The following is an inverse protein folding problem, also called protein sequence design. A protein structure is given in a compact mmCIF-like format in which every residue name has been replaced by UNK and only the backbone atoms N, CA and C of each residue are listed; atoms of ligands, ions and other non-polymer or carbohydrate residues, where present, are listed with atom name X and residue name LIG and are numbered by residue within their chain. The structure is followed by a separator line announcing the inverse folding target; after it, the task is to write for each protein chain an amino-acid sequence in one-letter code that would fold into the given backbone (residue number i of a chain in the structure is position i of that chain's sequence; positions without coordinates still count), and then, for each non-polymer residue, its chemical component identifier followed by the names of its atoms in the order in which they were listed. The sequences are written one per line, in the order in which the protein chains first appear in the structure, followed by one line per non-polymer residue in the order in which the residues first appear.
data_IF_839964461210
#
_entry.id   IF_839964461210
#
_cell.length_a   1.000
_cell.length_b   1.000
_cell.length_c   1.000
_cell.angle_alpha   90.00
_cell.angle_beta   90.00
_cell.angle_gamma   90.00
#
_symmetry.space_group_name_H-M   'P 1'
#
loop_
_entity.id
_entity.type
_entity.pdbx_description
1 polymer ?
#
# COMPACT_ATOMS: atom_id res chain seq x y z
N UNK A 1 -25.91 -39.91 -3.29
CA UNK A 1 -24.78 -38.91 -3.87
C UNK A 1 -25.57 -37.63 -4.29
N UNK A 2 -25.02 -36.49 -3.08
CA UNK A 2 -25.59 -35.22 -3.26
C UNK A 2 -24.55 -34.10 -3.74
N UNK A 3 -24.58 -33.36 -4.35
CA UNK A 3 -23.80 -32.75 -4.74
C UNK A 3 -22.92 -31.76 -4.34
N UNK A 4 -21.87 -31.28 -5.10
CA UNK A 4 -20.60 -30.64 -3.88
C UNK A 4 -20.74 -28.86 -4.23
N UNK A 5 -21.19 -27.96 -3.61
CA UNK A 5 -21.12 -26.88 -3.85
C UNK A 5 -19.99 -26.05 -3.35
N UNK A 6 -19.07 -25.80 -4.30
CA UNK A 6 -18.02 -25.13 -3.86
C UNK A 6 -18.35 -23.58 -3.97
N UNK A 7 -18.13 -22.64 -3.06
CA UNK A 7 -18.24 -21.36 -2.92
C UNK A 7 -16.96 -20.49 -3.10
N UNK A 8 -16.46 -19.95 -4.20
CA UNK A 8 -15.54 -19.06 -4.93
C UNK A 8 -15.54 -17.80 -4.33
N UNK A 9 -14.18 -17.47 -2.89
CA UNK A 9 -14.04 -16.05 -2.61
C UNK A 9 -13.86 -15.79 -3.50
N UNK A 10 -14.34 -14.50 -4.05
CA UNK A 10 -14.51 -13.27 -4.48
C UNK A 10 -13.41 -12.45 -4.10
N UNK A 11 -12.02 -11.97 -4.58
CA UNK A 11 -10.92 -11.41 -4.34
C UNK A 11 -10.58 -11.21 -5.82
N UNK A 12 -10.67 -9.81 -5.54
CA UNK A 12 -10.32 -8.95 -7.69
C UNK A 12 -12.10 -8.52 -7.91
N UNK A 13 -12.37 -7.56 -8.16
CA UNK A 13 -13.60 -7.25 -8.55
C UNK A 13 -13.37 -7.30 -10.65
N UNK A 14 -14.23 -8.21 -10.78
CA UNK A 14 -14.12 -8.65 -12.07
C UNK A 14 -15.09 -7.51 -12.72
N UNK A 15 -14.63 -6.67 -13.88
CA UNK A 15 -15.42 -5.36 -14.54
C UNK A 15 -15.70 -5.65 -15.75
N UNK A 16 -16.96 -6.50 -15.82
CA UNK A 16 -17.34 -6.95 -17.03
C UNK A 16 -19.03 -6.66 -17.07
N UNK A 17 -20.09 -5.62 -18.04
CA UNK A 17 -20.25 -5.63 -18.56
C UNK A 17 -21.80 -5.56 -17.96
N UNK A 18 -22.32 -4.79 -18.23
CA UNK A 18 -23.92 -4.30 -19.39
C UNK A 18 -25.00 -2.98 -19.30
N UNK A 19 -24.61 -2.26 -20.56
CA UNK A 19 -25.27 -1.15 -20.41
C UNK A 19 -26.38 -1.72 -21.55
N UNK A 20 -27.37 -1.65 -19.96
CA UNK A 20 -29.54 -1.30 -20.69
C UNK A 20 -29.69 -0.13 -20.70
N UNK A 21 -29.78 0.89 -21.15
CA UNK A 21 -30.33 1.93 -21.04
C UNK A 21 -32.30 2.09 -20.75
N UNK A 22 -32.50 2.97 -20.09
CA UNK A 22 -33.79 3.95 -19.86
C UNK A 22 -33.57 5.32 -19.43
N UNK A 23 -34.20 5.72 -20.46
CA UNK A 23 -34.52 7.16 -19.66
C UNK A 23 -35.47 7.90 -18.77
N UNK A 24 -35.59 8.45 -17.77
CA UNK A 24 -35.95 9.42 -17.12
C UNK A 24 -35.75 10.52 -16.41
N UNK A 25 -35.94 11.76 -16.61
CA UNK A 25 -35.36 13.18 -16.14
C UNK A 25 -36.44 13.07 -14.81
N UNK A 26 -35.89 13.83 -13.72
CA UNK A 26 -37.06 15.11 -13.25
C UNK A 26 -35.93 16.56 -13.02
N UNK A 27 -36.81 17.55 -13.06
CA UNK A 27 -36.65 18.70 -12.89
C UNK A 27 -36.26 19.29 -11.84
N UNK A 28 -35.23 20.37 -11.61
CA UNK A 28 -35.42 21.44 -11.12
C UNK A 28 -35.85 21.36 -9.56
N UNK A 29 -34.54 22.20 -8.83
CA UNK A 29 -34.55 22.71 -7.38
C UNK A 29 -33.58 22.89 -6.65
N UNK A 30 -32.80 24.15 -7.27
CA UNK A 30 -31.30 24.75 -6.87
C UNK A 30 -31.91 25.91 -5.52
N UNK A 31 -31.22 25.58 -4.19
CA UNK A 31 -31.72 26.81 -2.93
C UNK A 31 -30.36 27.26 -2.94
N UNK A 32 -30.28 28.80 -3.10
CA UNK A 32 -28.31 29.32 -2.98
C UNK A 32 -27.83 29.00 -1.40
N UNK A 33 -26.73 28.36 -1.61
CA UNK A 33 -25.67 28.69 -0.50
C UNK A 33 -25.62 29.71 -0.08
N UNK A 34 -25.37 30.57 1.36
CA UNK A 34 -25.16 31.72 2.10
C UNK A 34 -23.67 31.73 1.80
N UNK A 35 -23.63 33.31 1.41
CA UNK A 35 -22.34 33.74 1.00
C UNK A 35 -21.81 35.00 2.23
N UNK A 36 -21.00 33.72 2.87
CA UNK A 36 -19.48 34.99 3.79
C UNK A 36 -19.37 34.41 4.73
N UNK A 37 -17.95 33.50 5.35
CA UNK A 37 -17.56 33.11 6.34
C UNK A 37 -16.52 34.23 6.93
N UNK A 38 -16.74 34.65 8.46
CA UNK A 38 -16.00 35.26 9.41
C UNK A 38 -14.44 35.11 9.45
N UNK A 39 -13.81 36.62 10.16
CA UNK A 39 -12.46 36.13 10.03
C UNK A 39 -11.74 35.74 11.09
N UNK A 40 -11.98 34.39 10.93
CA UNK A 40 -10.78 33.26 12.12
C UNK A 40 -11.13 32.38 10.97
N UNK A 41 -10.57 31.96 10.59
CA UNK A 41 -10.31 30.49 9.37
C UNK A 41 -8.75 29.91 10.07
N UNK A 42 -9.12 28.86 10.29
CA UNK A 42 -7.25 28.33 10.56
C UNK A 42 -6.23 28.21 9.47
N UNK A 43 -5.30 28.52 9.37
CA UNK A 43 -4.25 28.39 8.26
C UNK A 43 -4.54 26.98 6.81
N UNK A 44 -5.54 26.02 7.71
CA UNK A 44 -6.30 25.22 6.77
C UNK A 44 -7.36 25.20 5.54
N UNK A 45 -8.12 26.52 5.82
CA UNK A 45 -8.71 27.12 4.78
C UNK A 45 -8.01 27.78 3.83
N UNK A 46 -6.44 28.03 4.12
CA UNK A 46 -5.61 28.76 2.84
C UNK A 46 -5.35 28.45 2.14
N UNK A 47 -4.92 27.20 2.10
CA UNK A 47 -4.23 25.74 1.11
C UNK A 47 -5.49 25.42 0.16
N UNK A 48 -7.10 24.96 0.69
CA UNK A 48 -7.94 24.69 -0.24
C UNK A 48 -8.12 25.85 -0.98
N UNK A 49 -8.62 27.08 -0.39
CA UNK A 49 -9.24 28.16 -0.72
C UNK A 49 -8.22 28.51 -1.74
N UNK A 50 -7.22 28.89 -1.72
CA UNK A 50 -6.26 29.48 -2.77
C UNK A 50 -6.33 28.38 -4.24
N UNK A 51 -6.62 27.16 -3.88
CA UNK A 51 -6.38 26.10 -5.31
C UNK A 51 -8.18 26.55 -5.91
N UNK A 52 -8.91 26.65 -5.11
CA UNK A 52 -10.22 27.11 -6.01
C UNK A 52 -10.36 28.63 -6.06
N UNK A 53 -9.55 29.44 -5.25
CA UNK A 53 -10.19 30.76 -6.12
C UNK A 53 -8.69 30.91 -7.37
N UNK A 54 -7.51 29.88 -7.11
CA UNK A 54 -7.10 30.08 -8.35
C UNK A 54 -7.64 29.41 -9.95
N UNK A 55 -8.32 28.43 -9.60
CA UNK A 55 -9.28 28.24 -10.90
C UNK A 55 -10.33 29.05 -11.06
N UNK A 56 -11.01 30.08 -9.95
CA UNK A 56 -11.84 30.95 -10.39
C UNK A 56 -11.44 32.27 -11.13
N UNK A 57 -10.19 32.54 -10.38
CA UNK A 57 -9.34 33.71 -11.38
C UNK A 57 -9.45 33.88 -12.85
N UNK A 58 -8.93 32.22 -13.57
CA UNK A 58 -8.59 31.69 -14.87
C UNK A 58 -9.94 31.07 -15.89
N UNK A 59 -10.99 30.89 -14.83
CA UNK A 59 -12.25 30.45 -15.27
C UNK A 59 -12.89 30.72 -16.49
N UNK A 60 -12.86 31.54 -16.98
CA UNK A 60 -12.98 32.59 -18.74
C UNK A 60 -11.73 32.87 -19.55
N UNK A 61 -10.43 32.13 -19.01
CA UNK A 61 -9.73 31.82 -20.13
C UNK A 61 -9.55 30.65 -20.55
N UNK A 62 -8.95 30.71 -21.53
CA UNK A 62 -8.31 29.10 -22.71
C UNK A 62 -7.71 28.04 -21.69
N UNK A 63 -8.01 27.18 -22.14
CA UNK A 63 -7.68 25.78 -21.34
C UNK A 63 -6.08 25.83 -21.28
N UNK A 64 -5.00 26.41 -22.20
CA UNK A 64 -3.62 26.12 -21.99
C UNK A 64 -3.13 27.30 -20.76
N UNK A 65 -3.80 28.66 -20.90
CA UNK A 65 -3.86 29.46 -20.08
C UNK A 65 -3.88 29.43 -18.67
N UNK A 66 -5.55 28.13 -18.61
CA UNK A 66 -6.33 27.76 -17.08
C UNK A 66 -4.73 26.62 -16.69
N UNK A 67 -4.04 26.06 -17.25
CA UNK A 67 -3.33 24.96 -16.70
C UNK A 67 -2.07 25.27 -16.58
N UNK A 68 -1.19 26.39 -17.63
CA UNK A 68 -0.27 27.20 -16.93
C UNK A 68 -0.51 27.80 -15.93
N UNK A 69 -1.77 28.71 -15.26
CA UNK A 69 -1.77 29.52 -13.84
C UNK A 69 -1.85 28.12 -13.26
N UNK A 70 -2.48 26.93 -12.69
CA UNK A 70 -2.81 26.46 -12.03
C UNK A 70 -1.39 25.11 -11.50
N UNK A 71 -0.42 25.24 -12.75
CA UNK A 71 0.87 24.84 -12.66
C UNK A 71 1.65 25.71 -11.49
N UNK A 72 1.59 26.89 -11.20
CA UNK A 72 2.17 27.44 -10.64
C UNK A 72 1.57 27.32 -9.07
N UNK A 73 0.43 26.68 -8.28
CA UNK A 73 -0.19 26.55 -7.50
C UNK A 73 0.90 24.97 -6.99
N UNK A 74 1.13 25.30 -5.40
CA UNK A 74 2.12 24.28 -5.02
C UNK A 74 1.22 23.22 -5.04
N UNK A 75 2.06 22.01 -5.33
CA UNK A 75 1.49 20.84 -5.57
C UNK A 75 0.69 20.03 -6.35
N UNK A 76 0.33 21.25 -7.44
CA UNK A 76 -0.53 20.19 -8.63
C UNK A 76 0.59 20.40 -9.85
N UNK A 77 0.85 19.30 -10.49
CA UNK A 77 1.20 18.81 -11.52
C UNK A 77 0.68 18.80 -12.55
N UNK A 78 1.33 19.67 -13.97
CA UNK A 78 0.36 19.27 -14.74
C UNK A 78 1.50 19.15 -16.34
N UNK A 79 0.86 17.20 -16.63
CA UNK A 79 1.88 16.44 -17.28
C UNK A 79 2.09 17.07 -18.72
N UNK A 80 1.22 18.20 -19.26
CA UNK A 80 1.29 18.58 -20.23
C UNK A 80 2.64 19.83 -20.68
N UNK A 81 2.78 20.17 -19.48
CA UNK A 81 3.97 21.40 -19.25
C UNK A 81 5.16 20.54 -19.16
N UNK A 82 5.35 19.49 -19.29
CA UNK A 82 6.80 18.97 -18.91
C UNK A 82 6.97 18.41 -20.03
N UNK A 83 8.43 18.31 -21.17
CA UNK A 83 8.49 17.63 -21.82
C UNK A 83 9.78 16.62 -21.68
N UNK A 84 9.54 15.09 -22.30
CA UNK A 84 10.38 14.08 -21.81
C UNK A 84 11.24 13.40 -22.92
N UNK A 85 12.54 14.04 -22.64
CA UNK A 85 13.65 13.32 -23.22
C UNK A 85 14.25 12.26 -23.00
N UNK A 86 14.19 11.33 -24.35
CA UNK A 86 15.01 9.90 -23.92
C UNK A 86 16.39 9.82 -24.58
N UNK A 87 17.41 8.76 -24.28
CA UNK A 87 17.98 8.75 -24.78
C UNK A 87 18.03 7.91 -26.24
N UNK A 88 17.29 6.50 -26.27
CA UNK A 88 16.68 6.39 -27.57
C UNK A 88 15.05 5.88 -26.99
N UNK A 89 14.58 5.49 -28.51
CA UNK A 89 12.97 5.20 -28.17
C UNK A 89 12.86 3.59 -26.84
N UNK A 90 13.28 3.23 -26.95
CA UNK A 90 13.79 1.53 -25.97
C UNK A 90 14.89 2.25 -24.55
N UNK A 91 15.62 3.09 -24.59
CA UNK A 91 16.21 3.38 -23.76
C UNK A 91 15.76 4.27 -22.58
N UNK A 92 16.54 4.50 -21.50
CA UNK A 92 16.51 5.63 -20.49
C UNK A 92 15.83 6.65 -20.74
N UNK A 93 14.89 7.73 -19.79
CA UNK A 93 14.97 8.94 -19.57
C UNK A 93 15.91 9.35 -19.65
N UNK A 94 16.65 10.63 -20.92
CA UNK A 94 17.22 11.45 -20.39
C UNK A 94 17.10 12.29 -19.38
N UNK A 95 16.40 13.21 -19.62
CA UNK A 95 16.08 14.45 -18.94
C UNK A 95 14.70 14.54 -18.95
N UNK A 96 13.62 15.25 -18.00
CA UNK A 96 12.26 16.19 -17.76
C UNK A 96 12.40 17.10 -17.42
N UNK A 97 11.75 18.26 -18.43
CA UNK A 97 12.35 19.56 -18.15
C UNK A 97 10.67 20.17 -18.30
N UNK A 98 10.33 21.13 -17.58
CA UNK A 98 9.52 22.29 -18.02
C UNK A 98 8.95 22.67 -19.68
N UNK A 99 8.44 22.97 -20.28
CA UNK A 99 7.80 23.24 -21.56
C UNK A 99 8.37 24.61 -22.00
N UNK A 100 8.95 25.68 -20.87
CA UNK A 100 8.85 26.96 -20.63
C UNK A 100 9.29 27.21 -19.08
N UNK A 101 10.16 28.15 -18.93
CA UNK A 101 10.53 29.35 -17.91
C UNK A 101 9.62 29.48 -16.43
N UNK A 102 8.35 29.36 -16.93
CA UNK A 102 7.18 29.95 -16.39
C UNK A 102 6.62 28.75 -15.44
N UNK A 103 6.93 27.86 -15.65
CA UNK A 103 6.69 26.45 -15.40
C UNK A 103 7.12 26.08 -14.01
N UNK A 104 7.36 25.53 -12.78
CA UNK A 104 8.12 24.91 -11.84
C UNK A 104 9.33 23.86 -12.34
N UNK A 105 10.21 23.46 -12.07
CA UNK A 105 11.07 22.51 -12.23
C UNK A 105 10.92 21.29 -12.22
N UNK A 106 10.56 21.94 -10.67
CA UNK A 106 10.32 20.66 -9.86
C UNK A 106 8.75 21.13 -9.35
N UNK A 107 7.97 19.60 -8.83
CA UNK A 107 6.60 20.24 -8.04
C UNK A 107 6.73 19.31 -6.74
N UNK A 108 6.84 19.64 -5.76
CA UNK A 108 6.74 19.51 -4.43
C UNK A 108 5.21 18.76 -3.62
N UNK A 109 5.22 17.83 -3.38
CA UNK A 109 4.11 17.09 -2.61
C UNK A 109 3.33 17.89 -1.84
N UNK A 110 2.04 18.16 -1.54
CA UNK A 110 1.54 18.89 -0.67
C UNK A 110 1.01 18.22 0.39
N UNK A 111 1.97 18.35 1.72
CA UNK A 111 1.28 17.48 3.20
C UNK A 111 0.19 18.80 3.66
N UNK A 112 -0.95 17.76 4.23
CA UNK A 112 -2.31 18.49 5.21
C UNK A 112 -1.57 18.49 6.33
N UNK A 113 -1.48 19.30 7.67
CA UNK A 113 -1.09 19.55 8.56
C UNK A 113 -2.25 19.32 9.94
N UNK A 114 -3.01 19.38 9.53
CA UNK A 114 -4.12 19.32 10.54
C UNK A 114 -4.22 17.82 11.21
N UNK A 115 -4.87 17.28 12.59
CA UNK A 115 -5.09 16.32 13.22
C UNK A 115 -6.67 15.55 13.18
N UNK A 116 -7.14 16.06 11.97
CA UNK A 116 -8.50 15.43 11.61
C UNK A 116 -8.69 14.86 10.55
N UNK A 117 -8.53 13.43 10.14
CA UNK A 117 -8.39 12.56 9.22
C UNK A 117 -9.58 12.18 9.00
N UNK A 118 -9.45 11.16 7.66
CA UNK A 118 -10.70 10.84 6.46
C UNK A 118 -11.72 10.18 7.05
N UNK A 119 -12.84 10.44 6.79
CA UNK A 119 -13.86 9.16 6.78
C UNK A 119 -15.08 9.05 5.67
N UNK A 120 -15.72 8.05 5.66
CA UNK A 120 -16.06 7.71 4.57
C UNK A 120 -17.15 8.68 4.49
N UNK A 121 -17.21 9.69 2.87
CA UNK A 121 -18.38 10.45 2.66
C UNK A 121 -19.78 9.87 1.66
N UNK A 122 -19.34 8.66 0.94
CA UNK A 122 -20.36 7.52 0.85
C UNK A 122 -20.12 6.37 0.94
N UNK A 123 -21.54 5.83 1.46
CA UNK A 123 -21.61 4.02 1.98
C UNK A 123 -22.31 3.66 1.22
N UNK A 124 -22.35 2.55 0.76
CA UNK A 124 -23.22 1.75 -0.64
C UNK A 124 -22.83 0.08 -0.44
N UNK A 125 -23.40 -0.61 -1.07
CA UNK A 125 -23.21 -1.86 -1.65
C UNK A 125 -22.21 -1.80 -2.76
N UNK A 126 -22.28 -0.91 -3.64
CA UNK A 126 -21.76 -0.98 -4.55
C UNK A 126 -20.44 -0.45 -4.43
N UNK A 127 -19.52 0.09 -3.24
CA UNK A 127 -18.12 0.15 -2.60
C UNK A 127 -17.63 -1.15 -2.76
N UNK A 128 -16.24 -0.92 -3.04
CA UNK A 128 -15.45 -2.18 -2.79
C UNK A 128 -15.46 -2.91 -1.34
N UNK A 129 -15.79 -2.34 -0.55
CA UNK A 129 -16.28 -2.62 0.98
C UNK A 129 -17.66 -2.30 1.06
N UNK A 130 -18.39 -3.23 0.63
CA UNK A 130 -19.96 -3.20 0.87
C UNK A 130 -20.68 -2.86 1.76
N UNK A 131 -20.86 -1.66 2.03
CA UNK A 131 -21.90 -1.18 3.60
C UNK A 131 -20.95 -0.96 4.36
N UNK A 132 -19.62 -0.30 4.35
CA UNK A 132 -18.54 -0.29 5.23
C UNK A 132 -18.48 1.33 5.30
N UNK A 133 -18.78 2.15 6.47
CA UNK A 133 -17.75 3.25 6.64
C UNK A 133 -16.53 3.47 7.51
N UNK A 134 -15.99 3.69 6.98
CA UNK A 134 -14.63 3.84 7.03
C UNK A 134 -14.16 4.98 7.71
N UNK A 135 -12.98 5.05 8.46
CA UNK A 135 -12.27 5.99 9.65
C UNK A 135 -11.06 5.72 9.52
N UNK A 136 -10.46 6.44 8.89
CA UNK A 136 -8.98 6.71 9.37
C UNK A 136 -7.70 7.21 10.63
N UNK A 137 -7.78 5.98 11.36
CA UNK A 137 -7.42 6.60 12.82
C UNK A 137 -5.93 6.89 12.48
N UNK A 138 -5.51 6.70 11.95
CA UNK A 138 -3.58 7.52 11.26
C UNK A 138 -3.25 7.08 9.88
N UNK A 139 -2.50 8.08 9.72
CA UNK A 139 -1.96 8.45 8.31
C UNK A 139 -0.26 8.06 8.41
N UNK A 140 -0.18 7.86 7.53
CA UNK A 140 1.22 7.17 7.36
C UNK A 140 2.04 6.25 8.58
N UNK A 141 3.28 5.53 8.67
CA UNK A 141 3.64 5.06 9.20
C UNK A 141 4.94 5.09 9.43
N UNK A 142 5.40 5.70 10.94
CA UNK A 142 6.78 5.86 11.17
C UNK A 142 8.06 4.68 11.14
N UNK A 143 7.48 3.16 10.41
CA UNK A 143 8.59 2.42 10.78
C UNK A 143 9.27 2.22 9.68
N UNK A 144 9.07 3.24 8.46
CA UNK A 144 10.49 3.29 7.37
C UNK A 144 10.83 2.24 6.94
N UNK A 145 9.90 1.14 6.48
CA UNK A 145 10.43 -0.75 5.38
C UNK A 145 10.66 0.46 4.35
N UNK A 146 11.59 -0.54 3.82
CA UNK A 146 12.19 0.59 2.79
C UNK A 146 11.46 0.01 1.05
N UNK A 147 10.55 -0.80 1.37
CA UNK A 147 9.91 -0.72 0.01
C UNK A 147 8.22 0.00 -0.09
N UNK A 148 8.02 0.59 1.29
CA UNK A 148 6.93 1.19 2.12
C UNK A 148 6.44 2.28 1.64
N UNK A 149 5.51 2.43 0.42
CA UNK A 149 5.17 3.81 0.24
C UNK A 149 4.36 4.63 1.08
N UNK A 150 3.82 3.69 2.34
CA UNK A 150 3.17 4.35 3.25
C UNK A 150 4.31 5.19 4.35
N UNK A 151 5.12 4.85 4.67
CA UNK A 151 6.32 5.56 5.35
C UNK A 151 7.11 6.38 4.68
N UNK A 152 7.26 6.62 3.12
CA UNK A 152 8.57 7.42 2.86
C UNK A 152 7.26 8.80 1.91
N UNK A 153 6.42 8.09 1.55
CA UNK A 153 5.47 9.17 0.83
C UNK A 153 4.33 9.64 1.34
N UNK A 154 4.25 9.14 2.90
CA UNK A 154 3.18 10.17 3.47
C UNK A 154 3.44 10.92 4.75
N UNK A 155 4.62 10.78 4.71
CA UNK A 155 5.56 11.43 6.09
C UNK A 155 4.87 12.73 6.35
N UNK A 156 4.73 13.33 7.49
CA UNK A 156 4.62 13.00 8.66
C UNK A 156 3.65 11.96 8.78
N UNK A 157 4.10 11.18 10.16
CA UNK A 157 2.89 10.19 10.89
C UNK A 157 2.01 11.14 11.92
N UNK A 158 1.01 10.85 11.85
CA UNK A 158 -0.36 11.78 12.33
C UNK A 158 -1.33 10.95 12.71
N UNK A 159 -1.61 11.14 13.82
CA UNK A 159 -2.68 10.78 14.61
C UNK A 159 -4.06 11.62 14.81
N UNK A 160 -5.21 10.61 14.26
CA UNK A 160 -6.29 11.71 14.74
C UNK A 160 -6.58 11.97 16.19
N UNK A 161 -7.04 12.89 16.58
CA UNK A 161 -7.63 12.81 17.75
C UNK A 161 -9.05 12.25 18.18
N UNK A 162 -8.65 10.86 19.12
CA UNK A 162 -9.80 10.64 19.84
C UNK A 162 -11.06 11.36 20.06
N UNK A 163 -11.64 12.13 20.87
CA UNK A 163 -12.27 13.17 21.26
C UNK A 163 -12.89 13.97 20.23
N UNK A 164 -11.77 14.69 19.31
CA UNK A 164 -12.31 15.71 18.47
C UNK A 164 -12.26 15.26 16.94
N UNK A 165 -11.77 14.05 16.71
CA UNK A 165 -12.22 13.52 15.12
C UNK A 165 -12.43 11.95 15.03
N UNK A 166 -12.29 11.12 16.05
CA UNK A 166 -12.42 9.97 15.14
C UNK A 166 -14.09 9.63 16.09
N UNK A 167 -14.37 9.54 17.51
CA UNK A 167 -15.62 9.34 17.79
C UNK A 167 -16.47 10.20 17.22
N UNK A 168 -16.60 11.45 16.98
CA UNK A 168 -17.27 12.02 16.03
C UNK A 168 -17.52 11.09 14.71
N UNK A 169 -16.63 11.28 14.20
CA UNK A 169 -16.86 10.15 12.79
C UNK A 169 -17.60 8.90 12.79
N UNK A 170 -16.93 7.92 14.35
CA UNK A 170 -18.06 6.58 14.09
C UNK A 170 -18.98 7.15 14.82
N UNK A 171 -19.44 7.98 15.53
CA UNK A 171 -21.07 8.40 15.75
C UNK A 171 -21.76 9.19 14.43
N UNK A 172 -21.19 9.52 13.69
CA UNK A 172 -21.72 9.86 12.30
C UNK A 172 -21.93 8.82 11.22
N UNK A 173 -21.18 7.61 11.61
CA UNK A 173 -20.97 6.00 10.81
C UNK A 173 -22.00 5.69 11.16
N UNK A 174 -21.94 4.89 12.43
CA UNK A 174 -23.11 3.93 13.13
C UNK A 174 -24.61 5.05 12.80
N UNK A 175 -24.65 6.19 12.27
CA UNK A 175 -26.10 6.80 11.99
C UNK A 175 -26.29 5.69 10.24
N UNK A 176 -25.19 5.89 9.63
CA UNK A 176 -25.44 4.90 8.63
C UNK A 176 -25.27 3.54 8.25
N UNK A 177 -24.55 2.78 8.99
CA UNK A 177 -24.51 1.69 8.62
C UNK A 177 -23.75 0.96 10.15
N UNK A 178 -24.26 0.09 10.46
CA UNK A 178 -23.28 -1.04 11.37
C UNK A 178 -22.34 -1.86 11.25
N UNK A 179 -21.38 -1.26 10.65
CA UNK A 179 -20.56 -2.08 9.56
C UNK A 179 -19.34 -0.59 9.59
N UNK A 180 -18.76 -0.82 10.81
CA UNK A 180 -17.23 0.04 10.76
C UNK A 180 -15.99 -0.68 10.36
N UNK A 181 -15.05 -0.07 9.89
CA UNK A 181 -13.76 -0.26 9.27
C UNK A 181 -12.89 0.84 9.79
N UNK A 182 -11.98 0.58 10.44
CA UNK A 182 -11.06 1.62 10.90
C UNK A 182 -9.44 1.12 9.90
N UNK A 183 -8.69 2.22 9.69
CA UNK A 183 -8.54 2.31 8.68
C UNK A 183 -6.29 3.23 8.84
N UNK A 184 -5.76 2.65 8.17
CA UNK A 184 -4.56 3.76 8.32
C UNK A 184 -3.47 2.42 8.47
N UNK A 185 -1.96 3.06 8.18
CA UNK A 185 -1.21 2.12 7.55
C UNK A 185 -0.45 1.50 9.37
N UNK A 186 -0.52 1.79 10.38
CA UNK A 186 -0.50 1.43 11.47
C UNK A 186 -1.37 2.07 12.84
N UNK A 187 -2.71 1.32 12.17
CA UNK A 187 -3.83 1.73 13.51
C UNK A 187 -3.52 1.50 14.70
N UNK A 188 -2.87 0.50 15.08
CA UNK A 188 -2.63 -0.01 16.62
C UNK A 188 -1.35 1.07 17.49
N UNK A 189 -0.90 1.89 16.34
CA UNK A 189 0.31 2.87 17.27
C UNK A 189 -0.34 4.45 17.22
N UNK A 190 -1.52 4.12 17.14
CA UNK A 190 -2.22 5.33 17.98
C UNK A 190 -2.04 5.55 19.42
N UNK A 191 -1.93 6.45 20.14
CA UNK A 191 -1.25 6.33 21.64
C UNK A 191 -2.82 6.36 22.45
N UNK A 192 -3.85 6.84 21.84
CA UNK A 192 -5.26 6.25 22.50
C UNK A 192 -5.73 5.33 22.03
N UNK A 193 -4.89 4.30 21.25
CA UNK A 193 -5.64 3.31 20.50
C UNK A 193 -6.55 2.68 21.62
N UNK A 194 -6.31 2.26 22.90
CA UNK A 194 -6.94 1.25 24.28
C UNK A 194 -8.32 2.50 24.07
N UNK A 195 -8.58 3.52 24.50
CA UNK A 195 -9.62 4.23 24.35
C UNK A 195 -10.37 4.24 23.68
N UNK A 196 -9.99 4.67 22.09
CA UNK A 196 -11.08 3.93 21.07
C UNK A 196 -11.74 2.47 20.94
N UNK A 197 -10.58 1.46 21.40
CA UNK A 197 -11.44 0.22 22.18
C UNK A 197 -12.34 0.23 22.98
N UNK A 198 -12.18 1.21 24.20
CA UNK A 198 -12.88 1.12 25.06
C UNK A 198 -14.70 1.64 24.94
N UNK A 199 -14.30 2.79 23.68
CA UNK A 199 -15.25 3.47 23.54
C UNK A 199 -15.98 2.53 22.17
N UNK A 200 -15.59 1.81 21.71
CA UNK A 200 -16.76 1.04 20.50
C UNK A 200 -17.13 -0.51 21.40
N UNK A 201 -16.52 -0.58 22.82
CA UNK A 201 -17.00 -1.63 23.42
C UNK A 201 -18.04 -1.07 24.78
N UNK A 202 -18.43 -0.07 24.52
CA UNK A 202 -19.94 0.22 25.10
C UNK A 202 -21.03 -0.25 24.72
N UNK A 203 -21.82 -0.65 25.38
CA UNK A 203 -23.45 -1.91 24.99
C UNK A 203 -23.61 -1.30 23.72
N UNK A 204 -24.44 0.48 23.62
CA UNK A 204 -24.53 1.25 22.53
C UNK A 204 -24.27 0.66 21.15
N UNK A 205 -23.05 -0.16 21.07
CA UNK A 205 -22.32 -0.54 19.97
C UNK A 205 -22.45 -1.75 19.64
N UNK A 206 -22.69 -2.45 20.30
CA UNK A 206 -23.40 -4.49 20.37
C UNK A 206 -23.51 -5.16 18.90
N UNK A 207 -24.39 -3.73 18.65
CA UNK A 207 -24.61 -4.63 17.23
C UNK A 207 -23.77 -3.91 15.91
N UNK A 208 -23.01 -3.24 16.57
CA UNK A 208 -21.69 -3.15 15.10
C UNK A 208 -20.61 -4.34 14.57
N UNK A 209 -20.67 -4.15 13.97
CA UNK A 209 -19.12 -4.83 12.90
C UNK A 209 -18.11 -4.25 13.02
N UNK A 210 -17.32 -4.46 13.23
CA UNK A 210 -15.61 -4.39 13.24
C UNK A 210 -15.07 -4.61 12.43
N UNK A 211 -14.25 -3.63 11.26
CA UNK A 211 -13.40 -4.55 10.47
C UNK A 211 -11.77 -3.58 10.38
N UNK A 212 -10.67 -3.99 10.89
CA UNK A 212 -9.67 -3.48 10.96
C UNK A 212 -8.63 -3.62 9.76
N UNK A 213 -8.08 -2.52 9.36
CA UNK A 213 -6.54 -3.00 8.53
C UNK A 213 -5.57 -3.69 9.52
N UNK A 214 -4.61 -3.98 8.43
CA UNK A 214 -3.52 -4.88 9.59
C UNK A 214 -3.21 -3.82 10.03
N UNK A 215 -2.58 -4.79 11.39
CA UNK A 215 -2.22 -4.47 12.78
C UNK A 215 -0.86 -4.66 12.57
N UNK A 216 0.08 -3.90 13.40
CA UNK A 216 1.31 -4.28 13.90
C UNK A 216 1.26 -5.42 14.87
N UNK A 217 2.79 -6.31 14.40
CA UNK A 217 2.58 -7.69 15.34
C UNK A 217 2.43 -7.37 16.95
N UNK A 218 3.45 -6.61 17.55
CA UNK A 218 3.70 -6.45 18.56
C UNK A 218 2.33 -5.70 19.49
N UNK A 219 1.74 -5.12 18.90
CA UNK A 219 0.08 -4.49 19.36
C UNK A 219 -1.26 -5.45 19.41
N UNK A 220 -1.23 -6.48 19.04
CA UNK A 220 -2.19 -7.68 19.27
C UNK A 220 -2.02 -8.15 20.64
N UNK A 221 -3.10 -7.29 21.64
CA UNK A 221 -3.38 -7.67 22.79
C UNK A 221 -4.96 -8.21 23.07
N UNK A 222 -5.17 -8.75 23.96
CA UNK A 222 -5.98 -9.97 24.02
C UNK A 222 -7.40 -8.77 24.54
N UNK A 223 -7.24 -7.92 24.95
CA UNK A 223 -8.28 -6.93 24.32
C UNK A 223 -9.02 -6.75 23.30
N UNK A 224 -7.60 -6.60 22.70
CA UNK A 224 -7.76 -5.96 20.63
C UNK A 224 -8.79 -7.74 20.29
N UNK A 225 -7.72 -8.68 20.79
CA UNK A 225 -8.62 -10.09 20.08
C UNK A 225 -10.22 -10.06 20.72
N UNK A 226 -10.47 -9.54 22.06
CA UNK A 226 -11.97 -9.83 22.30
C UNK A 226 -13.00 -8.70 22.01
N UNK A 227 -12.22 -7.53 21.90
CA UNK A 227 -13.44 -6.37 21.01
C UNK A 227 -13.31 -7.40 19.53
N UNK A 228 -12.71 -7.52 19.13
CA UNK A 228 -12.81 -7.79 17.56
C UNK A 228 -14.02 -9.62 17.53
N UNK A 229 -13.63 -9.71 18.48
CA UNK A 229 -14.78 -11.38 18.93
C UNK A 229 -15.75 -10.80 19.13
N UNK A 230 -15.97 -9.65 20.41
CA UNK A 230 -17.59 -8.78 20.34
C UNK A 230 -18.33 -8.60 19.65
N UNK A 231 -17.50 -7.81 18.45
CA UNK A 231 -17.99 -7.11 17.14
C UNK A 231 -17.71 -7.78 15.50
N UNK A 232 -17.93 -9.13 15.78
CA UNK A 232 -18.45 -10.20 15.06
C UNK A 232 -16.84 -10.68 13.68
N UNK A 233 -16.01 -10.28 14.44
CA UNK A 233 -14.36 -10.60 14.30
C UNK A 233 -14.01 -11.67 14.15
N UNK A 234 -13.55 -12.22 12.81
CA UNK A 234 -12.98 -13.78 13.59
C UNK A 234 -11.32 -14.00 13.81
N UNK A 235 -11.22 -12.64 12.88
CA UNK A 235 -9.49 -13.05 12.62
C UNK A 235 -8.74 -11.33 12.84
N UNK A 236 -7.80 -11.54 13.25
CA UNK A 236 -6.83 -10.10 12.88
C UNK A 236 -5.98 -10.50 12.01
N UNK A 237 -5.32 -9.37 11.23
CA UNK A 237 -4.38 -9.16 10.38
C UNK A 237 -2.84 -8.73 10.77
N UNK A 238 -2.13 -9.52 10.44
CA UNK A 238 -0.44 -8.79 10.96
C UNK A 238 0.41 -8.94 9.60
N UNK A 239 1.30 -8.08 9.61
CA UNK A 239 2.31 -7.84 8.27
C UNK A 239 3.64 -8.14 9.20
N UNK A 240 3.98 -9.55 8.31
CA UNK A 240 5.56 -10.12 8.99
C UNK A 240 6.53 -9.54 7.91
N UNK A 241 5.93 -10.05 6.54
CA UNK A 241 6.79 -10.09 5.27
C UNK A 241 7.51 -11.55 5.20
N UNK A 242 8.59 -11.58 5.82
CA UNK A 242 9.66 -12.49 5.71
C UNK A 242 9.14 -13.24 7.27
N UNK A 243 9.70 -14.46 7.14
CA UNK A 243 10.35 -15.14 8.84
C UNK A 243 11.55 -15.25 9.08
N UNK A 244 12.52 -14.77 8.06
CA UNK A 244 13.75 -14.69 8.33
C UNK A 244 14.14 -13.54 9.19
N UNK A 245 14.95 -13.23 9.78
CA UNK A 245 15.52 -12.27 10.94
C UNK A 245 16.08 -11.44 9.68
N UNK A 246 16.96 -11.67 9.27
CA UNK A 246 17.50 -11.29 8.24
C UNK A 246 17.25 -9.95 7.13
N UNK A 247 16.34 -11.12 6.79
CA UNK A 247 15.64 -10.21 5.77
C UNK A 247 14.99 -9.40 6.14
N UNK A 248 14.12 -9.66 7.02
CA UNK A 248 13.28 -8.54 7.94
C UNK A 248 14.51 -7.24 8.25
N UNK A 249 15.76 -7.08 8.64
CA UNK A 249 16.33 -6.58 9.14
C UNK A 249 16.51 -5.56 7.33
N UNK A 250 17.20 -6.35 6.72
CA UNK A 250 17.04 -5.78 5.23
C UNK A 250 15.98 -4.78 4.71
N UNK A 251 14.77 -5.13 5.13
CA UNK A 251 13.81 -4.44 4.56
C UNK A 251 13.16 -3.10 5.83
N UNK A 252 13.99 -3.27 6.69
CA UNK A 252 13.64 -2.30 7.96
C UNK A 252 13.01 -2.46 8.27
N UNK A 253 12.09 -3.68 8.87
CA UNK A 253 11.21 -4.34 9.71
C UNK A 253 11.47 -4.41 10.98
N UNK A 254 11.03 -3.73 11.87
CA UNK A 254 11.30 -4.04 13.18
C UNK A 254 10.25 -4.73 14.07
N UNK A 255 10.94 -6.05 13.69
CA UNK A 255 9.86 -7.42 14.64
C UNK A 255 10.55 -8.26 14.64
N UNK A 256 10.96 -8.67 15.93
CA UNK A 256 11.12 -10.55 16.49
C UNK A 256 10.39 -11.47 16.20
N UNK A 257 11.37 -12.18 15.66
CA UNK A 257 10.55 -13.87 15.79
C UNK A 257 9.01 -13.89 16.99
N UNK A 258 9.73 -13.60 18.22
CA UNK A 258 8.94 -14.10 19.78
C UNK A 258 8.04 -13.57 19.53
N UNK A 259 8.26 -11.80 19.25
CA UNK A 259 7.07 -11.31 19.30
C UNK A 259 5.44 -11.60 18.37
N UNK A 260 5.57 -12.43 17.01
CA UNK A 260 4.71 -13.10 16.50
C UNK A 260 4.44 -14.20 17.08
N UNK A 261 4.82 -14.91 17.58
CA UNK A 261 4.23 -16.54 18.48
C UNK A 261 3.61 -15.33 19.39
N UNK A 262 4.10 -14.47 20.26
CA UNK A 262 3.15 -14.02 21.12
C UNK A 262 1.48 -13.50 20.81
N UNK A 263 1.57 -12.80 19.61
CA UNK A 263 0.82 -12.23 18.94
C UNK A 263 -0.30 -12.96 18.74
N UNK A 264 0.27 -14.54 18.05
CA UNK A 264 -0.95 -15.89 17.92
C UNK A 264 -1.23 -16.33 19.05
N UNK A 265 -0.80 -16.43 19.91
CA UNK A 265 -0.90 -16.91 21.58
C UNK A 265 -1.99 -15.61 22.06
N UNK A 266 -1.98 -14.33 21.82
CA UNK A 266 -2.72 -13.59 22.79
C UNK A 266 -4.31 -13.32 21.96
N UNK A 267 -4.03 -13.61 20.29
CA UNK A 267 -5.11 -13.65 19.32
C UNK A 267 -5.85 -14.63 19.76
N UNK A 268 -5.20 -15.82 19.97
CA UNK A 268 -6.41 -16.84 20.61
C UNK A 268 -6.72 -16.95 21.94
N UNK A 269 -5.89 -16.43 23.01
CA UNK A 269 -6.50 -16.43 24.26
C UNK A 269 -8.00 -15.33 24.39
N UNK A 270 -7.45 -14.63 23.42
CA UNK A 270 -8.83 -13.47 23.14
C UNK A 270 -9.85 -14.09 22.48
N UNK A 271 -9.60 -15.04 22.56
CA UNK A 271 -11.06 -15.71 21.53
C UNK A 271 -11.10 -15.52 19.49
N UNK A 272 -9.66 -15.34 19.38
CA UNK A 272 -10.25 -15.28 17.77
C UNK A 272 -9.85 -16.62 17.06
N UNK A 273 -10.59 -17.14 16.07
CA UNK A 273 -10.31 -18.31 15.30
C UNK A 273 -9.24 -18.26 14.73
N UNK A 274 -9.13 -18.18 13.89
CA UNK A 274 -7.91 -17.54 12.98
C UNK A 274 -6.83 -15.89 13.19
N UNK A 275 -5.56 -16.07 12.30
CA UNK A 275 -4.34 -15.15 12.18
C UNK A 275 -4.16 -14.95 10.96
N UNK A 276 -4.56 -14.07 10.16
CA UNK A 276 -4.22 -14.05 8.64
C UNK A 276 -2.54 -12.99 8.83
N UNK A 277 -1.61 -13.52 8.00
CA UNK A 277 -0.49 -13.09 7.76
C UNK A 277 -0.06 -12.22 6.69
N UNK A 278 0.63 -11.28 6.26
CA UNK A 278 1.01 -11.05 5.10
C UNK A 278 2.50 -11.09 4.68
N UNK A 279 3.01 -12.01 4.00
CA UNK A 279 4.46 -12.18 3.03
C UNK A 279 4.43 -11.96 1.96
N UNK A 280 5.81 -11.76 1.89
CA UNK A 280 6.08 -11.14 0.46
C UNK A 280 7.79 -12.38 -0.07
N UNK A 281 7.82 -12.63 -1.17
CA UNK A 281 9.13 -13.33 -2.10
C UNK A 281 9.36 -12.37 -2.53
N UNK A 282 10.69 -12.40 -3.29
CA UNK A 282 11.30 -11.67 -4.39
C UNK A 282 11.70 -10.27 -3.33
N UNK A 283 11.92 -10.51 -2.18
CA UNK A 283 12.73 -9.24 -1.80
C UNK A 283 13.85 -9.20 -1.91
N UNK A 284 14.16 -8.12 -2.32
CA UNK A 284 15.64 -8.00 -2.61
C UNK A 284 16.55 -7.93 -1.92
N UNK A 285 17.94 -9.27 -2.12
CA UNK A 285 18.98 -9.70 -1.36
C UNK A 285 18.30 -10.70 -0.37
N UNK A 286 16.88 -11.50 -0.94
CA UNK A 286 16.54 -12.97 -0.30
C UNK A 286 16.81 -14.18 -1.06
N UNK A 287 17.61 -14.87 -0.22
CA UNK A 287 18.33 -16.47 -0.56
C UNK A 287 17.33 -17.42 -0.31
N UNK A 288 17.25 -18.71 -0.74
CA UNK A 288 16.71 -19.95 -0.30
C UNK A 288 16.24 -20.33 1.03
N UNK A 289 17.32 -19.37 1.97
CA UNK A 289 17.09 -19.66 3.27
C UNK A 289 16.08 -19.08 4.37
N UNK A 290 15.76 -17.80 3.65
CA UNK A 290 14.98 -17.08 4.36
C UNK A 290 13.29 -17.65 4.30
N UNK A 291 13.37 -18.23 2.97
CA UNK A 291 12.04 -19.24 2.90
C UNK A 291 11.92 -20.13 3.63
N UNK A 292 12.76 -21.06 3.46
CA UNK A 292 12.82 -22.32 4.94
C UNK A 292 12.63 -21.45 5.95
N UNK A 293 13.45 -20.04 6.58
CA UNK A 293 12.94 -19.23 7.72
C UNK A 293 11.20 -19.36 7.79
N UNK A 294 10.89 -18.83 6.80
CA UNK A 294 9.68 -18.49 6.76
C UNK A 294 8.47 -19.78 6.71
N UNK A 295 9.07 -20.54 6.29
CA UNK A 295 7.97 -22.19 6.83
C UNK A 295 8.22 -22.49 7.78
N UNK A 296 9.64 -22.29 8.85
CA UNK A 296 9.77 -22.91 10.04
C UNK A 296 9.19 -21.87 11.12
N UNK A 297 8.65 -20.56 10.39
CA UNK A 297 8.04 -19.30 11.57
C UNK A 297 6.73 -20.01 11.49
N UNK A 298 6.17 -20.12 10.22
CA UNK A 298 5.12 -20.33 10.06
C UNK A 298 4.25 -21.80 11.14
N UNK A 299 5.22 -22.92 11.00
CA UNK A 299 5.11 -23.92 11.54
C UNK A 299 5.30 -24.17 13.12
N UNK A 300 6.08 -22.93 13.73
CA UNK A 300 6.48 -22.28 15.11
C UNK A 300 4.77 -21.66 15.91
N UNK A 301 4.50 -20.87 14.41
CA UNK A 301 3.27 -20.25 14.98
C UNK A 301 1.99 -21.61 15.43
N UNK A 302 1.93 -22.32 14.58
CA UNK A 302 1.00 -23.48 14.56
C UNK A 302 1.24 -24.20 15.84
N UNK A 303 1.79 -24.67 16.31
CA UNK A 303 2.47 -25.14 17.59
C UNK A 303 2.41 -24.27 18.66
N UNK A 304 2.69 -23.10 19.10
CA UNK A 304 2.48 -22.42 20.11
C UNK A 304 0.98 -21.93 20.13
N UNK A 305 0.12 -21.86 18.57
CA UNK A 305 -1.63 -21.53 19.07
C UNK A 305 -2.47 -22.44 18.53
N UNK A 306 -1.98 -23.72 18.91
CA UNK A 306 -3.14 -25.35 18.54
C UNK A 306 -4.69 -24.64 18.22
N UNK A 307 -5.14 -25.12 17.12
CA UNK A 307 -6.23 -24.45 16.53
C UNK A 307 -6.88 -23.33 16.30
N UNK A 308 -5.78 -22.54 16.45
CA UNK A 308 -5.90 -21.11 15.68
C UNK A 308 -5.66 -21.61 13.98
N UNK A 309 -6.26 -21.25 13.12
CA UNK A 309 -6.46 -21.34 12.13
C UNK A 309 -5.41 -20.30 11.05
N UNK A 310 -3.76 -20.56 11.01
CA UNK A 310 -3.41 -19.61 9.87
C UNK A 310 -3.59 -19.84 8.72
N UNK A 311 -3.71 -18.44 8.37
CA UNK A 311 -3.07 -18.07 6.49
C UNK A 311 -1.85 -17.43 6.37
N UNK A 312 -1.58 -17.52 5.48
CA UNK A 312 -0.33 -16.93 4.68
C UNK A 312 -0.77 -15.68 3.46
N UNK A 313 -1.07 -14.62 3.82
CA UNK A 313 -1.29 -14.45 2.17
C UNK A 313 0.35 -14.16 1.47
N UNK A 314 0.39 -14.18 0.70
CA UNK A 314 1.89 -13.88 0.33
C UNK A 314 1.99 -13.06 -1.55
N UNK A 315 2.68 -11.86 -1.46
CA UNK A 315 2.80 -11.21 -2.33
C UNK A 315 4.15 -11.62 -3.23
N UNK A 316 4.27 -11.04 -4.59
CA UNK A 316 5.81 -11.02 -4.79
C UNK A 316 6.11 -8.85 -4.57
N UNK A 317 7.70 -9.26 -4.30
CA UNK A 317 7.71 -7.52 -4.11
C UNK A 317 7.54 -6.99 -5.59
N UNK A 318 6.98 -5.72 -5.15
CA UNK A 318 6.69 -4.95 -6.88
C UNK A 318 7.71 -3.44 -6.44
N UNK A 319 8.66 -2.50 -6.98
CA UNK A 319 9.49 -1.11 -6.22
C UNK A 319 8.05 -0.22 -6.71
N UNK A 320 8.10 0.22 -5.78
CA UNK A 320 7.58 1.60 -5.97
C UNK A 320 8.14 2.94 -5.37
N UNK A 321 7.86 3.72 -6.57
CA UNK A 321 8.64 5.48 -6.49
C UNK A 321 8.47 5.80 -4.98
N UNK A 322 9.78 6.60 -5.11
CA UNK A 322 9.80 7.65 -3.88
C UNK A 322 10.54 6.61 -2.60
N UNK A 323 10.47 5.46 -2.84
CA UNK A 323 10.87 4.64 -2.14
C UNK A 323 12.42 3.80 -1.82
N UNK A 324 13.52 3.76 -0.86
CA UNK A 324 14.69 2.99 -1.24
C UNK A 324 15.06 1.82 -2.13
N UNK A 325 14.14 1.15 -1.96
CA UNK A 325 13.87 -0.06 -3.31
C UNK A 325 13.63 0.10 -4.72
N UNK A 326 12.94 1.65 -5.14
CA UNK A 326 12.58 2.07 -6.14
C UNK A 326 13.59 1.38 -7.80
N UNK A 327 14.64 1.42 -7.34
CA UNK A 327 15.95 1.22 -8.57
C UNK A 327 15.71 -0.53 -8.37
N UNK A 328 15.22 -1.27 -7.51
CA UNK A 328 15.46 -2.68 -7.79
C UNK A 328 14.19 -3.20 -8.68
N UNK A 329 14.57 -4.27 -9.54
CA UNK A 329 13.99 -5.20 -10.22
C UNK A 329 13.03 -6.14 -9.52
N UNK A 330 11.55 -6.57 -10.11
CA UNK A 330 11.08 -7.69 -9.92
C UNK A 330 12.02 -9.24 -9.99
N UNK A 331 12.21 -10.05 -9.07
CA UNK A 331 12.85 -11.02 -9.54
C UNK A 331 11.89 -12.21 -10.46
N UNK A 332 13.06 -12.89 -10.97
CA UNK A 332 11.90 -13.70 -11.43
C UNK A 332 12.10 -15.00 -11.00
N UNK A 333 12.66 -15.23 -10.08
CA UNK A 333 12.29 -16.35 -9.38
C UNK A 333 10.72 -16.12 -8.14
N UNK A 334 10.57 -15.24 -8.29
CA UNK A 334 9.39 -15.11 -7.00
C UNK A 334 8.26 -16.22 -7.28
N UNK A 335 7.82 -16.41 -8.83
CA UNK A 335 6.85 -17.14 -8.93
C UNK A 335 7.61 -18.90 -8.49
N UNK A 336 8.99 -19.24 -8.35
CA UNK A 336 9.10 -20.33 -7.69
C UNK A 336 9.29 -20.81 -6.39
N UNK A 337 9.17 -19.47 -6.30
CA UNK A 337 9.27 -19.26 -4.24
C UNK A 337 7.90 -19.18 -3.70
N UNK A 338 6.95 -18.70 -4.83
CA UNK A 338 5.80 -18.79 -4.20
C UNK A 338 4.91 -20.22 -4.16
N UNK A 339 5.24 -20.77 -5.34
CA UNK A 339 5.30 -22.40 -5.38
C UNK A 339 5.93 -22.82 -4.22
N UNK A 340 7.31 -22.97 -3.90
CA UNK A 340 7.90 -23.57 -3.05
C UNK A 340 6.98 -23.39 -1.47
N UNK A 341 7.05 -22.22 -1.25
CA UNK A 341 6.02 -22.04 0.00
C UNK A 341 4.34 -22.82 0.14
N UNK A 342 4.21 -22.64 -1.45
CA UNK A 342 2.56 -23.76 -1.02
C UNK A 342 3.27 -24.78 -0.69
N UNK A 343 3.72 -25.65 -1.85
CA UNK A 343 4.22 -26.95 -1.19
C UNK A 343 4.26 -27.51 0.18
N UNK A 344 5.08 -26.46 0.68
CA UNK A 344 5.24 -26.62 1.76
C UNK A 344 4.31 -26.18 3.21
N UNK A 345 3.54 -25.34 2.67
CA UNK A 345 2.78 -24.91 4.38
C UNK A 345 1.49 -25.59 3.54
N UNK A 346 1.19 -26.02 2.67
CA UNK A 346 -0.65 -26.60 2.67
C UNK A 346 -0.66 -28.02 3.01
N UNK A 347 0.36 -28.88 2.97
CA UNK A 347 0.46 -30.49 3.44
C UNK A 347 0.33 -30.24 5.30
N UNK A 348 0.74 -28.62 5.62
CA UNK A 348 0.74 -28.87 7.17
C UNK A 348 -0.60 -28.18 7.86
N UNK A 349 -1.17 -27.94 6.77
CA UNK A 349 -2.61 -27.49 7.54
C UNK A 349 -2.62 -25.95 7.02
N UNK A 350 -2.07 -25.35 6.65
CA UNK A 350 -1.99 -23.84 6.81
C UNK A 350 -2.48 -23.18 5.19
N UNK A 351 -3.18 -22.63 5.31
CA UNK A 351 -3.97 -21.98 4.43
C UNK A 351 -3.28 -20.67 3.43
N UNK A 352 -2.31 -21.06 2.71
CA UNK A 352 -1.34 -20.30 1.59
C UNK A 352 -2.71 -19.67 0.25
N UNK A 353 -2.08 -18.32 0.35
CA UNK A 353 -3.27 -17.24 -0.81
C UNK A 353 -1.69 -16.94 -1.08
N UNK A 354 -1.05 -17.13 -2.46
CA UNK A 354 0.33 -16.52 -3.21
C UNK A 354 -0.73 -15.45 -3.94
N UNK A 355 -0.59 -14.45 -4.27
CA UNK A 355 -0.92 -13.59 -5.56
C UNK A 355 -0.18 -14.17 -6.67
N UNK A 356 -0.82 -13.81 -7.71
CA UNK A 356 -0.60 -14.22 -9.26
C UNK A 356 0.55 -13.03 -9.39
N UNK A 357 1.87 -14.07 -9.94
CA UNK A 357 3.10 -13.64 -10.01
C UNK A 357 2.80 -12.32 -11.39
N UNK A 358 2.18 -12.96 -12.29
CA UNK A 358 2.42 -12.36 -13.62
C UNK A 358 1.52 -11.60 -13.55
N UNK A 359 0.53 -10.99 -12.04
CA UNK A 359 -0.40 -10.05 -12.11
C UNK A 359 0.94 -9.01 -11.37
N UNK A 360 1.72 -9.26 -10.21
CA UNK A 360 2.67 -8.70 -9.79
C UNK A 360 3.26 -7.60 -11.01
N UNK A 361 3.72 -8.76 -11.89
CA UNK A 361 4.77 -8.43 -13.02
C UNK A 361 3.51 -6.99 -14.08
N UNK A 362 2.88 -7.08 -13.97
CA UNK A 362 1.76 -5.99 -14.75
C UNK A 362 1.72 -5.02 -13.53
N UNK A 363 1.77 -4.83 -12.50
CA UNK A 363 1.48 -4.02 -11.12
C UNK A 363 3.15 -3.39 -11.06
N UNK A 364 4.06 -3.97 -11.36
CA UNK A 364 5.61 -3.24 -11.57
C UNK A 364 5.43 -2.35 -12.88
N UNK A 365 4.89 -3.42 -13.76
CA UNK A 365 5.08 -2.52 -15.30
C UNK A 365 4.58 -0.53 -15.01
N UNK A 366 3.22 -0.89 -14.12
CA UNK A 366 2.70 0.00 -14.09
C UNK A 366 3.40 1.38 -13.12
N UNK A 367 3.80 0.22 -12.05
CA UNK A 367 4.22 1.56 -10.88
C UNK A 367 5.89 1.70 -11.41
N UNK A 368 6.21 1.50 -12.10
CA UNK A 368 7.58 2.01 -12.67
C UNK A 368 7.35 2.67 -14.10
N UNK A 369 6.32 2.30 -15.03
CA UNK A 369 5.95 3.06 -16.38
C UNK A 369 6.29 4.49 -16.40
N UNK A 370 6.80 5.16 -17.81
CA UNK A 370 6.87 6.35 -17.73
C UNK A 370 5.56 7.16 -19.06
N UNK A 371 5.91 7.66 -19.95
CA UNK A 371 5.07 8.62 -20.99
C UNK A 371 4.57 7.45 -21.94
N UNK A 372 5.46 6.51 -22.24
CA UNK A 372 5.72 5.65 -23.12
C UNK A 372 4.60 4.25 -23.14
N UNK A 373 4.43 4.39 -21.36
CA UNK A 373 3.01 2.97 -21.66
C UNK A 373 1.64 3.98 -21.82
N UNK A 374 1.55 5.16 -22.02
CA UNK A 374 -0.11 5.42 -22.51
C UNK A 374 -0.55 4.76 -23.66
N UNK A 375 -0.19 4.86 -24.55
CA UNK A 375 -0.55 3.84 -25.83
C UNK A 375 -0.36 2.72 -26.00
N UNK A 376 -0.08 2.15 -24.53
CA UNK A 376 -0.10 0.73 -24.15
C UNK A 376 -1.14 0.57 -23.77
N UNK A 377 -1.33 0.91 -22.19
CA UNK A 377 -2.58 1.20 -21.55
C UNK A 377 -3.70 1.28 -22.40
N UNK A 378 -4.28 2.08 -23.11
CA UNK A 378 -4.82 2.63 -24.46
C UNK A 378 -5.42 1.15 -25.11
N UNK A 379 -4.15 0.47 -25.90
CA UNK A 379 -4.68 -0.42 -26.34
C UNK A 379 -4.85 -1.99 -25.42
N UNK A 380 -4.30 -2.36 -24.32
CA UNK A 380 -4.99 -2.57 -23.30
C UNK A 380 -6.27 -2.68 -23.00
N UNK A 381 -6.81 -1.81 -22.91
CA UNK A 381 -8.07 -1.00 -22.47
C UNK A 381 -9.40 -1.89 -23.74
N UNK A 382 -8.79 -1.49 -24.88
CA UNK A 382 -9.20 -2.42 -26.40
C UNK A 382 -9.21 -3.77 -26.74
N UNK A 383 -7.97 -4.13 -26.17
CA UNK A 383 -8.21 -5.79 -25.88
C UNK A 383 -9.04 -6.69 -25.32
N UNK A 384 -9.34 -5.82 -23.81
CA UNK A 384 -9.80 -6.40 -22.88
C UNK A 384 -8.71 -6.29 -21.48
N UNK A 385 -9.28 -6.40 -20.14
CA UNK A 385 -8.12 -6.42 -19.05
C UNK A 385 -7.45 -7.69 -18.95
N UNK A 386 -6.84 -8.53 -19.50
CA UNK A 386 -6.57 -9.67 -19.42
C UNK A 386 -4.80 -9.54 -19.77
N UNK A 387 -3.86 -10.64 -18.88
CA UNK A 387 -2.65 -10.25 -19.22
C UNK A 387 -2.01 -10.58 -20.59
N UNK A 388 -3.26 -11.30 -21.63
CA UNK A 388 -2.98 -11.80 -23.04
C UNK A 388 -2.71 -10.45 -23.85
N UNK A 389 -3.80 -9.32 -23.01
CA UNK A 389 -4.22 -8.25 -23.71
C UNK A 389 -2.52 -6.61 -23.90
N UNK A 390 -1.83 -6.78 -22.59
CA UNK A 390 -0.72 -6.63 -22.62
C UNK A 390 -0.05 -7.25 -23.09
N UNK A 391 0.15 -8.48 -23.68
CA UNK A 391 1.40 -8.95 -24.39
C UNK A 391 1.43 -8.70 -25.76
N UNK A 392 -0.06 -8.80 -26.29
CA UNK A 392 -0.42 -8.14 -27.66
C UNK A 392 -0.05 -7.20 -27.62
N UNK A 393 -0.46 -5.85 -26.83
CA UNK A 393 0.23 -4.38 -27.29
C UNK A 393 1.46 -4.16 -27.00
N UNK A 394 2.48 -4.86 -25.90
CA UNK A 394 3.45 -4.65 -26.50
C UNK A 394 4.23 -5.53 -27.97
N UNK A 395 3.54 -6.14 -28.13
CA UNK A 395 4.15 -6.82 -29.98
C UNK A 395 3.47 -5.73 -30.92
N UNK A 396 2.71 -5.04 -30.84
CA UNK A 396 1.75 -3.81 -31.77
C UNK A 396 2.69 -2.63 -31.49
N UNK A 397 3.43 -2.23 -30.46
CA UNK A 397 4.39 -1.25 -29.60
C UNK A 397 5.34 -1.45 -30.39
N UNK A 398 6.48 -2.45 -30.89
CA UNK A 398 7.55 -3.06 -30.73
C UNK A 398 8.29 -2.11 -31.13
N UNK A 399 9.58 -1.51 -30.74
CA UNK A 399 10.58 -0.59 -31.23
C UNK A 399 9.76 0.74 -31.02
N UNK A 400 8.81 0.75 -30.46
CA UNK A 400 8.53 2.25 -29.70
C UNK A 400 8.06 2.58 -28.36
N UNK A 401 8.70 1.62 -27.38
CA UNK A 401 8.92 1.76 -25.85
C UNK A 401 10.00 0.61 -25.85
N UNK A 402 10.55 1.06 -24.73
CA UNK A 402 11.56 0.11 -23.80
C UNK A 402 10.53 -1.85 -23.81
N UNK A 403 11.30 -2.74 -24.26
CA UNK A 403 10.72 -4.12 -23.66
C UNK A 403 10.29 -4.25 -22.21
N UNK A 404 9.41 -5.08 -22.36
CA UNK A 404 8.88 -5.54 -21.03
C UNK A 404 9.75 -5.88 -19.59
N UNK A 405 10.62 -6.22 -20.12
CA UNK A 405 12.18 -6.35 -18.96
C UNK A 405 12.59 -5.35 -18.35
N UNK A 406 12.89 -4.18 -19.19
CA UNK A 406 13.38 -3.20 -18.87
C UNK A 406 12.50 -2.39 -17.73
N UNK A 407 11.21 -2.27 -17.86
CA UNK A 407 10.62 -1.68 -16.29
C UNK A 407 10.58 -2.62 -15.48
N UNK A 408 10.39 -4.16 -15.74
CA UNK A 408 9.74 -5.00 -14.74
C UNK A 408 11.47 -5.33 -14.15
N UNK A 409 11.90 -6.38 -14.55
CA UNK A 409 12.89 -7.14 -14.14
C UNK A 409 14.64 -6.66 -14.20
N UNK A 410 14.93 -5.30 -14.98
CA UNK A 410 15.85 -4.67 -14.32
C UNK A 410 16.11 -4.20 -12.96
N UNK A 411 17.33 -3.84 -12.33
CA UNK A 411 17.86 -3.24 -11.77
C UNK A 411 17.94 -2.01 -12.37
N UNK A 412 18.05 -0.80 -12.09
CA UNK A 412 17.79 1.00 -12.51
C UNK A 412 19.35 1.43 -12.20
N UNK A 413 20.38 1.84 -12.62
CA UNK A 413 21.64 2.83 -13.05
C UNK A 413 20.87 3.81 -11.27
N UNK A 414 21.95 4.54 -10.65
CA UNK A 414 21.32 4.99 -9.14
C UNK A 414 21.38 6.68 -9.71
N UNK A 415 22.15 7.19 -10.52
CA UNK A 415 21.77 8.13 -11.50
C UNK A 415 21.39 8.91 -12.43
N UNK A 416 20.43 7.33 -13.35
CA UNK A 416 19.51 7.44 -14.01
C UNK A 416 17.96 8.28 -13.58
N UNK A 417 17.97 9.04 -14.58
CA UNK A 417 16.92 10.00 -14.49
C UNK A 417 15.06 8.83 -14.36
N UNK A 418 14.57 8.89 -13.26
CA UNK A 418 13.35 8.30 -12.69
C UNK A 418 12.20 8.75 -13.67
N UNK A 419 10.92 8.50 -14.07
CA UNK A 419 10.01 8.58 -14.41
C UNK A 419 9.21 9.70 -13.34
N UNK A 420 9.44 9.66 -12.18
CA UNK A 420 9.11 10.59 -10.90
C UNK A 420 10.19 12.12 -10.60
N UNK A 421 11.01 11.46 -11.12
CA UNK A 421 12.13 12.78 -10.95
C UNK A 421 12.19 14.01 -10.59
N UNK A 422 10.85 14.77 -11.42
CA UNK A 422 10.47 15.96 -11.34
C UNK A 422 9.19 16.20 -10.29
N UNK A 423 9.14 15.46 -9.21
CA UNK A 423 8.15 15.35 -7.91
C UNK A 423 8.84 14.82 -7.00
N UNK A 424 8.92 15.97 -6.26
CA UNK A 424 9.72 16.32 -5.06
C UNK A 424 8.76 15.41 -3.94
N UNK A 425 9.22 14.23 -3.37
CA UNK A 425 8.22 13.71 -2.54
C UNK A 425 9.04 14.24 -0.99
N UNK A 426 8.46 13.50 0.50
CA UNK A 426 8.94 14.28 1.45
C UNK A 426 10.35 14.07 1.99
N UNK A 427 11.15 12.66 1.42
CA UNK A 427 12.79 12.92 1.70
C UNK A 427 13.17 13.04 0.31
N UNK A 428 14.42 13.81 0.26
CA UNK A 428 15.38 13.61 -0.48
C UNK A 428 16.36 12.62 -1.24
N UNK A 429 16.47 12.33 -2.53
CA UNK A 429 17.25 11.59 -2.93
C UNK A 429 18.77 10.92 -2.25
N UNK A 430 19.28 11.72 -1.54
CA UNK A 430 20.23 10.90 -1.25
C UNK A 430 19.84 10.07 0.18
N UNK A 431 18.20 10.52 1.16
CA UNK A 431 18.42 9.72 2.18
C UNK A 431 17.67 8.20 1.77
N UNK A 432 17.23 8.40 0.23
CA UNK A 432 16.60 7.23 -0.18
C UNK A 432 17.74 5.72 -0.44
N UNK A 433 18.83 6.82 -1.18
CA UNK A 433 20.20 5.85 -1.45
C UNK A 433 20.69 5.15 -0.09
N UNK A 434 20.88 5.98 1.18
CA UNK A 434 21.52 6.05 2.45
C UNK A 434 20.92 4.59 2.30
N UNK A 435 19.15 4.48 2.64
CA UNK A 435 17.97 3.66 3.73
C UNK A 435 18.60 2.61 2.18
N UNK A 436 19.25 2.45 1.14
CA UNK A 436 18.94 1.26 0.16
C UNK A 436 20.39 0.69 0.26
N UNK A 437 21.38 1.35 0.77
CA UNK A 437 22.91 1.09 0.87
C UNK A 437 22.87 0.23 2.35
N UNK A 438 22.09 1.01 3.40
CA UNK A 438 21.95 0.12 4.41
C UNK A 438 21.43 -1.02 4.42
N UNK A 439 20.37 -1.27 3.13
CA UNK A 439 20.19 -2.83 3.15
C UNK A 439 20.97 -4.32 2.20
N UNK A 440 21.60 -2.97 1.50
CA UNK A 440 23.04 -3.94 1.06
C UNK A 440 23.94 -4.57 1.98
N UNK A 441 24.09 -3.42 3.28
CA UNK A 441 25.06 -4.09 3.86
C UNK A 441 24.46 -5.30 5.05
N UNK A 442 23.54 -4.78 5.38
CA UNK A 442 22.51 -5.85 6.47
C UNK A 442 22.13 -7.19 5.47
N UNK A 443 22.39 -7.35 4.23
CA UNK A 443 22.06 -7.95 2.81
C UNK A 443 23.63 -9.30 2.93
N UNK A 444 24.51 -8.46 3.19
CA UNK A 444 25.94 -8.95 3.12
C UNK A 444 26.67 -9.38 4.78
N UNK A 445 26.02 -8.69 6.23
CA UNK A 445 26.73 -9.44 6.99
C UNK A 445 26.25 -10.69 7.43
N UNK A 446 24.90 -11.19 7.24
CA UNK A 446 24.25 -12.45 7.04
C UNK A 446 24.87 -13.45 6.29
N UNK A 447 25.37 -13.20 5.31
CA UNK A 447 26.30 -14.39 4.74
C UNK A 447 27.21 -14.85 5.25
N UNK A 448 28.22 -13.63 6.32
CA UNK A 448 29.48 -13.91 6.58
C UNK A 448 29.38 -14.68 8.08
N UNK A 449 28.56 -14.10 8.72
CA UNK A 449 28.06 -14.97 10.01
C UNK A 449 28.06 -16.55 9.94
N UNK A 450 27.72 -17.08 8.68
CA UNK A 450 27.12 -18.60 8.35
C UNK A 450 28.74 -19.30 8.31
N UNK A 451 29.98 -18.22 7.65
CA UNK A 451 31.44 -19.39 7.55
C UNK A 451 32.12 -19.12 8.31
N UNK A 452 32.40 -18.53 10.22
CA UNK A 452 32.99 -18.80 11.30
C UNK A 452 32.71 -19.24 11.98
N UNK A 453 32.46 -20.35 11.66
CA UNK A 453 32.13 -21.61 13.21
C UNK A 453 33.16 -22.95 12.47
N UNK A 454 34.05 -22.74 11.80
CA UNK A 454 35.13 -23.82 11.67
C UNK A 454 36.63 -23.26 11.82
N UNK A 455 36.82 -22.48 13.06
CA UNK A 455 38.38 -22.57 13.24
C UNK A 455 38.38 -22.55 15.18
N UNK A 456 38.92 -23.50 15.47
CA UNK A 456 39.40 -24.06 16.62
C UNK A 456 40.87 -23.32 16.94
N UNK A 457 41.02 -22.18 17.74
CA UNK A 457 42.95 -22.13 17.83
C UNK A 457 43.15 -23.30 18.42
N UNK A 458 44.50 -23.24 17.67
CA UNK A 458 45.66 -24.44 18.13
C UNK A 458 46.19 -23.56 19.34
N UNK A 459 46.09 -24.22 20.21
CA UNK A 459 47.27 -23.96 21.73
C UNK A 459 48.73 -24.56 20.98
N UNK A 460 49.47 -23.82 21.57
CA UNK A 460 50.62 -23.80 22.19
C UNK A 460 51.43 -25.25 22.39
N UNK A 461 52.01 -25.52 22.08
CA UNK A 461 53.72 -26.06 22.83
C UNK A 461 54.75 -25.79 21.80
#
# INVERSE_FOLDING_TARGET
RPPCSRGRPSWIPSISRTCGGSRSSPSRGASPWPTRPSASAPATCFQYFSREHAGQAVRGASRLEQLRHLANVPGIYVPSLYAVEYMDVEGAIAQIQPTDTSIPAQVEKQTYRGNVLSASTVVTEHAAWENIYMVEVVRSCPEMCRFCLASYLTLPFRTASVEASLIPAIERGVEVTNRLGLLGASITQHPEFETLLDWINQPKYDDVRLSLASVRTNTVTEKLAETLVAHDSRSVTIAVETGSDRLRRVINKKLETAEIAEAAVRAKAGGLSSLKLYGMVGIPQEIPEDLDATVEMMLALKKAAPGLRLTLGCSTFVPKAHTPFQWFGVSAQAEKRLKLLQKKLRPQGIDFRPESYNWSVIQALISRGDRRLAPLLERVRHYGDTLGSYRRAFKDLRGQLPPLDYYVHSDWELDQTLPWEHLRGPLPKATLLKHRESALVEGGEGAITQNEETAKPALSR
#
